data_IF_080915740894
#
_entry.id   IF_080915740894
#
_cell.length_a   1.000
_cell.length_b   1.000
_cell.length_c   1.000
_cell.angle_alpha   90.00
_cell.angle_beta   90.00
_cell.angle_gamma   90.00
#
_symmetry.space_group_name_H-M   'P 1'
#
loop_
_entity.id
_entity.type
_entity.pdbx_description
1 polymer ?
#
# COMPACT_ATOMS: atom_id res chain seq x y z
N UNK A 1 -8.70 -18.15 17.71
CA UNK A 1 -8.71 -16.57 18.03
C UNK A 1 -9.64 -16.00 18.40
N UNK A 2 -9.92 -15.03 18.80
CA UNK A 2 -11.27 -14.41 19.55
C UNK A 2 -11.20 -13.45 18.18
N UNK A 3 -12.71 -13.75 17.13
CA UNK A 3 -12.85 -13.11 16.25
C UNK A 3 -12.47 -11.45 16.78
N UNK A 4 -12.38 -10.59 17.24
CA UNK A 4 -12.27 -9.03 17.91
C UNK A 4 -10.70 -8.76 17.57
N UNK A 5 -9.63 -10.16 17.58
CA UNK A 5 -8.24 -9.85 17.36
C UNK A 5 -8.09 -9.52 16.23
N UNK A 6 -8.65 -10.62 15.28
CA UNK A 6 -8.74 -10.63 13.46
C UNK A 6 -9.27 -9.32 13.23
N UNK A 7 -9.96 -8.86 13.25
CA UNK A 7 -10.79 -7.19 12.98
C UNK A 7 -10.28 -6.30 13.93
N UNK A 8 -9.40 -6.34 14.80
CA UNK A 8 -8.52 -5.10 14.86
C UNK A 8 -7.66 -4.99 14.24
N UNK A 9 -6.58 -6.07 13.70
CA UNK A 9 -6.04 -6.24 13.18
C UNK A 9 -5.82 -5.56 11.88
N UNK A 10 -7.22 -6.70 11.05
CA UNK A 10 -7.78 -6.04 9.53
C UNK A 10 -7.66 -4.56 10.11
N UNK A 11 -8.25 -4.11 10.77
CA UNK A 11 -8.57 -2.03 10.88
C UNK A 11 -7.27 -1.81 10.96
N UNK A 12 -6.21 -2.06 11.82
CA UNK A 12 -4.74 -1.09 11.28
C UNK A 12 -4.39 -1.99 10.23
N UNK A 13 -4.17 -2.86 9.46
CA UNK A 13 -4.08 -2.74 8.01
C UNK A 13 -4.72 -2.08 6.87
N UNK A 14 -5.99 -1.83 7.55
CA UNK A 14 -6.75 -1.13 6.79
C UNK A 14 -6.66 0.70 6.54
N UNK A 15 -6.13 1.03 7.52
CA UNK A 15 -5.53 2.46 7.97
C UNK A 15 -4.13 2.48 7.54
N UNK A 16 -3.06 1.59 7.50
CA UNK A 16 -2.31 1.62 6.79
C UNK A 16 -2.16 1.67 4.90
N UNK A 17 -2.88 1.18 4.77
CA UNK A 17 -2.98 0.86 3.22
C UNK A 17 -4.01 2.21 2.68
N UNK A 18 -4.38 3.42 3.70
CA UNK A 18 -4.90 4.04 3.21
C UNK A 18 -3.97 5.61 3.82
N UNK A 19 -3.05 5.12 4.59
CA UNK A 19 -1.91 6.05 4.60
C UNK A 19 -0.63 5.93 3.56
N UNK A 20 -0.82 4.65 3.07
CA UNK A 20 0.34 4.77 2.09
C UNK A 20 -0.30 5.45 0.76
N UNK A 21 -1.75 5.43 -0.08
CA UNK A 21 -2.64 5.90 -0.47
C UNK A 21 -2.26 7.47 -0.30
N UNK A 22 -2.59 8.12 0.47
CA UNK A 22 -2.34 9.49 1.13
C UNK A 22 -0.55 10.12 0.96
N UNK A 23 0.28 9.40 1.33
CA UNK A 23 1.47 9.53 1.12
C UNK A 23 1.90 9.63 -0.13
N UNK A 24 1.95 8.52 -1.14
CA UNK A 24 2.43 8.40 -2.05
C UNK A 24 1.61 9.13 -3.19
N UNK A 25 0.17 9.82 -2.92
CA UNK A 25 -0.62 10.43 -3.79
C UNK A 25 -0.15 12.07 -3.34
N UNK A 26 0.09 12.63 -1.97
CA UNK A 26 0.92 13.40 -1.38
C UNK A 26 2.23 14.09 -2.01
N UNK A 27 2.93 12.94 -1.89
CA UNK A 27 4.57 12.85 -2.40
C UNK A 27 4.76 13.17 -4.12
N UNK A 28 3.51 12.62 -4.75
CA UNK A 28 3.68 12.65 -6.15
C UNK A 28 3.03 14.81 -6.66
N UNK A 29 1.93 14.56 -5.69
CA UNK A 29 1.52 16.10 -5.66
C UNK A 29 2.18 17.47 -5.18
N UNK A 30 3.45 17.00 -4.16
CA UNK A 30 4.35 17.80 -3.91
C UNK A 30 5.60 17.88 -4.81
N UNK A 31 6.13 16.95 -5.41
CA UNK A 31 7.13 16.40 -6.21
C UNK A 31 6.65 17.60 -7.28
N UNK A 32 5.84 17.24 -7.74
CA UNK A 32 5.00 18.15 -8.89
C UNK A 32 5.26 19.22 -9.02
N UNK A 33 4.21 20.18 -7.54
CA UNK A 33 4.40 21.45 -7.49
C UNK A 33 5.35 22.50 -7.01
N UNK A 34 6.47 21.29 -6.80
CA UNK A 34 8.29 21.80 -6.41
C UNK A 34 9.50 21.36 -7.48
N UNK A 35 8.52 20.67 -8.65
CA UNK A 35 9.04 20.13 -9.62
C UNK A 35 11.05 21.28 -9.51
N UNK A 36 10.56 22.47 -10.01
CA UNK A 36 12.14 23.27 -10.54
C UNK A 36 13.12 23.35 -9.15
N UNK A 37 12.65 23.44 -7.65
CA UNK A 37 13.15 23.07 -6.97
C UNK A 37 13.94 21.66 -6.37
N UNK A 38 13.25 20.80 -6.30
CA UNK A 38 13.64 19.61 -6.25
C UNK A 38 14.81 19.29 -7.57
N UNK A 39 14.29 19.70 -8.85
CA UNK A 39 15.47 19.14 -9.84
C UNK A 39 16.75 19.80 -9.65
N UNK A 40 16.86 21.32 -9.25
CA UNK A 40 17.62 21.92 -8.62
C UNK A 40 19.03 21.47 -7.57
N UNK A 41 17.85 20.87 -6.58
CA UNK A 41 18.42 19.55 -5.28
C UNK A 41 19.16 18.18 -5.92
N UNK A 42 18.33 17.66 -6.29
CA UNK A 42 18.39 16.38 -6.65
C UNK A 42 19.35 16.09 -7.81
N UNK A 43 18.67 16.56 -8.72
CA UNK A 43 18.98 16.51 -10.19
C UNK A 43 18.02 15.85 -11.30
N UNK A 44 17.90 16.23 -12.56
CA UNK A 44 16.76 15.74 -13.13
C UNK A 44 17.06 14.08 -13.20
N UNK A 45 18.21 13.22 -12.92
CA UNK A 45 18.00 11.76 -13.56
C UNK A 45 16.92 11.09 -12.06
N UNK A 46 17.49 11.90 -10.79
CA UNK A 46 16.60 11.12 -9.53
C UNK A 46 15.68 11.84 -8.97
N UNK A 47 15.17 13.03 -10.10
CA UNK A 47 13.62 13.65 -9.72
C UNK A 47 13.08 12.74 -10.22
N UNK A 48 13.53 12.24 -11.44
CA UNK A 48 12.63 10.90 -12.78
C UNK A 48 12.57 9.80 -12.05
N UNK A 49 13.57 8.82 -11.65
CA UNK A 49 13.35 7.75 -11.02
C UNK A 49 12.45 8.39 -9.46
N UNK A 50 12.24 9.60 -8.75
CA UNK A 50 11.24 9.43 -7.26
C UNK A 50 9.89 9.50 -8.32
N UNK A 51 9.74 9.85 -9.25
CA UNK A 51 8.21 10.16 -10.00
C UNK A 51 7.75 9.03 -10.28
N UNK A 52 8.79 8.18 -11.27
CA UNK A 52 8.35 6.92 -11.68
C UNK A 52 7.88 5.72 -10.16
N UNK A 53 8.79 5.68 -9.06
CA UNK A 53 8.30 5.06 -8.03
C UNK A 53 7.60 5.38 -7.38
N UNK A 54 7.28 7.00 -7.06
CA UNK A 54 6.22 6.75 -6.66
C UNK A 54 4.40 6.70 -7.54
N UNK A 55 4.66 6.90 -8.83
CA UNK A 55 3.69 6.58 -9.85
C UNK A 55 3.64 4.84 -9.74
N UNK A 56 4.42 4.14 -10.00
CA UNK A 56 3.96 2.95 -9.37
C UNK A 56 3.53 2.52 -7.82
N UNK A 57 3.90 3.21 -6.70
CA UNK A 57 3.43 2.76 -5.52
C UNK A 57 2.30 3.37 -5.25
N UNK A 58 1.77 4.41 -5.89
CA UNK A 58 0.01 4.28 -5.68
C UNK A 58 -0.63 3.56 -6.34
N UNK A 59 -0.51 2.84 -7.84
CA UNK A 59 -1.39 1.85 -8.55
C UNK A 59 -1.19 0.26 -7.36
N UNK A 60 -0.14 -0.03 -6.76
CA UNK A 60 -0.06 -0.98 -6.30
C UNK A 60 -1.02 -0.61 -4.33
N UNK A 61 -0.90 0.51 -4.07
CA UNK A 61 -1.47 1.26 -3.06
C UNK A 61 -2.93 0.78 -3.11
N UNK A 62 -3.60 0.94 -4.23
CA UNK A 62 -4.99 1.08 -4.86
C UNK A 62 -5.36 -0.56 -4.91
N UNK A 63 -4.13 -1.06 -5.58
CA UNK A 63 -4.65 -2.52 -5.59
C UNK A 63 -4.73 -3.34 -4.25
N UNK A 64 -3.91 -2.80 -2.95
CA UNK A 64 -4.10 -3.48 -1.91
C UNK A 64 -5.40 -3.26 -1.17
N UNK A 65 -6.01 -1.67 -1.76
CA UNK A 65 -7.40 -1.02 -0.92
C UNK A 65 -8.43 -2.05 -1.92
N UNK A 66 -8.42 -2.31 -3.32
CA UNK A 66 -9.36 -3.15 -4.18
C UNK A 66 -9.27 -4.86 -3.35
N UNK A 67 -7.92 -5.23 -2.98
CA UNK A 67 -7.71 -6.67 -2.49
C UNK A 67 -8.65 -6.55 -0.80
N UNK A 68 -8.31 -5.75 -0.33
CA UNK A 68 -9.31 -5.28 1.28
C UNK A 68 -10.71 -5.58 0.99
N UNK A 69 -11.29 -4.79 0.13
CA UNK A 69 -12.79 -4.79 -0.63
C UNK A 69 -12.83 -6.08 -0.76
N UNK A 70 -12.61 -6.76 -1.22
CA UNK A 70 -12.78 -8.53 -1.92
C UNK A 70 -12.99 -9.05 -0.89
N UNK A 71 -11.69 -8.78 0.41
CA UNK A 71 -11.74 -9.42 1.40
C UNK A 71 -12.74 -9.49 2.54
N UNK A 72 -13.56 -7.89 2.78
CA UNK A 72 -14.45 -7.87 3.60
C UNK A 72 -16.06 -8.42 2.94
N UNK A 73 -15.49 -8.10 1.37
CA UNK A 73 -17.01 -9.02 0.85
C UNK A 73 -17.20 -10.26 0.64
N UNK A 74 -16.02 -11.57 0.78
CA UNK A 74 -16.36 -12.75 1.13
C UNK A 74 -16.09 -13.26 2.59
N UNK A 75 -15.77 -12.33 3.38
CA UNK A 75 -15.80 -12.94 4.86
C UNK A 75 -17.03 -12.28 5.70
N UNK A 76 -17.95 -11.31 4.59
CA UNK A 76 -19.25 -11.21 5.29
C UNK A 76 -20.00 -12.65 4.54
N UNK A 77 -19.76 -12.50 2.97
CA UNK A 77 -20.44 -13.99 2.82
C UNK A 77 -20.30 -14.87 3.91
N UNK A 78 -18.91 -15.98 4.53
CA UNK A 78 -18.48 -16.74 5.05
C UNK A 78 -19.68 -16.36 6.87
N UNK A 79 -19.43 -15.46 7.42
CA UNK A 79 -19.75 -15.04 8.33
C UNK A 79 -21.44 -15.38 8.09
N UNK A 80 -22.34 -14.66 7.38
CA UNK A 80 -23.57 -14.71 7.12
C UNK A 80 -23.81 -16.77 6.91
N UNK A 81 -23.32 -17.53 5.80
CA UNK A 81 -23.44 -18.77 5.72
C UNK A 81 -22.79 -19.67 6.51
N UNK A 82 -22.50 -18.91 7.70
CA UNK A 82 -21.95 -19.87 9.59
C UNK A 82 -23.40 -19.55 10.14
N UNK A 83 -24.20 -18.29 10.23
CA UNK A 83 -25.44 -18.10 10.83
C UNK A 83 -25.94 -18.86 10.35
N UNK A 84 -26.11 -19.90 9.05
CA UNK A 84 -27.14 -20.69 8.55
C UNK A 84 -27.03 -22.12 8.82
N UNK A 85 -25.96 -22.26 9.49
CA UNK A 85 -25.47 -23.23 10.01
C UNK A 85 -24.83 -24.29 8.86
N UNK A 86 -24.82 -23.78 7.60
CA UNK A 86 -23.60 -24.32 6.66
C UNK A 86 -22.42 -24.34 6.87
N UNK A 87 -21.72 -25.04 7.51
CA UNK A 87 -20.49 -25.13 8.33
C UNK A 87 -19.15 -25.21 6.67
N UNK A 88 -19.51 -26.21 5.58
CA UNK A 88 -19.24 -26.51 4.84
C UNK A 88 -18.92 -25.96 3.69
N UNK A 89 -19.97 -24.77 3.52
CA UNK A 89 -19.96 -23.92 2.77
C UNK A 89 -19.22 -22.51 3.27
N UNK A 90 -18.69 -22.65 4.85
CA UNK A 90 -18.42 -21.19 5.57
C UNK A 90 -16.87 -21.38 5.34
N UNK A 91 -16.58 -22.56 5.64
CA UNK A 91 -14.74 -23.44 5.00
C UNK A 91 -14.75 -22.79 4.16
N UNK A 92 -15.10 -23.33 2.91
CA UNK A 92 -14.49 -22.78 1.23
C UNK A 92 -14.78 -21.85 1.19
N UNK A 93 -15.63 -20.62 1.72
CA UNK A 93 -15.34 -19.88 1.42
C UNK A 93 -14.47 -18.77 2.39
N UNK A 94 -13.68 -18.33 3.56
CA UNK A 94 -13.05 -18.55 4.36
C UNK A 94 -11.41 -18.65 4.12
N UNK A 95 -11.35 -19.81 3.06
CA UNK A 95 -9.94 -20.26 2.52
C UNK A 95 -9.51 -19.36 1.57
N UNK A 96 -10.71 -19.14 0.49
CA UNK A 96 -10.69 -17.77 -0.73
C UNK A 96 -10.32 -16.99 -0.17
N UNK A 97 -11.16 -16.20 1.53
CA UNK A 97 -10.84 -14.88 1.79
C UNK A 97 -9.36 -14.78 2.50
N UNK A 98 -8.69 -15.88 3.32
CA UNK A 98 -7.26 -16.06 2.95
C UNK A 98 -6.59 -15.48 2.17
N UNK A 99 -6.73 -16.45 1.10
CA UNK A 99 -5.77 -15.95 0.02
C UNK A 99 -5.79 -14.35 -0.46
N UNK A 100 -7.20 -13.75 -0.43
CA UNK A 100 -7.12 -12.22 -0.96
C UNK A 100 -6.20 -11.85 0.10
N UNK A 101 -6.59 -11.99 2.29
CA UNK A 101 -5.54 -11.37 2.47
C UNK A 101 -3.81 -11.25 2.41
N UNK A 102 -3.70 -12.62 2.22
CA UNK A 102 -2.17 -12.63 1.52
C UNK A 102 -1.79 -11.87 0.49
N UNK A 103 -2.57 -11.73 -0.22
CA UNK A 103 -2.39 -11.05 -1.87
C UNK A 103 -2.26 -9.51 -1.02
N UNK A 104 -3.51 -9.23 -0.53
CA UNK A 104 -3.49 -7.67 0.39
C UNK A 104 -1.91 -7.23 0.82
N UNK A 105 -1.71 -8.35 1.85
CA UNK A 105 -0.19 -7.84 2.37
C UNK A 105 0.82 -7.61 1.18
N UNK A 106 0.97 -8.61 0.93
CA UNK A 106 1.72 -8.31 -0.26
C UNK A 106 1.52 -7.23 -1.27
N UNK A 107 0.96 -7.04 -1.75
CA UNK A 107 1.06 -5.30 -2.46
C UNK A 107 1.22 -4.31 -1.39
N UNK A 108 0.50 -4.27 -0.18
CA UNK A 108 0.91 -3.06 0.96
C UNK A 108 2.78 -2.99 0.89
N UNK A 109 3.32 -4.44 1.17
CA UNK A 109 4.60 -4.57 1.69
C UNK A 109 5.80 -4.16 0.24
N UNK A 110 5.03 -4.23 -0.81
CA UNK A 110 5.63 -3.57 -2.15
C UNK A 110 5.38 -2.35 -2.65
N UNK A 111 4.24 -1.49 -2.21
CA UNK A 111 4.14 -0.37 -2.00
C UNK A 111 4.75 0.51 -1.05
N UNK A 112 4.89 -0.24 -0.13
CA UNK A 112 6.17 0.23 1.41
C UNK A 112 7.55 0.44 0.97
N UNK A 113 8.00 -0.62 0.34
CA UNK A 113 9.27 -0.71 -0.32
C UNK A 113 9.70 0.17 -1.35
N UNK A 114 8.32 0.33 -2.18
CA UNK A 114 8.67 1.51 -3.77
C UNK A 114 8.45 2.69 -2.87
N UNK A 115 8.03 3.35 -1.56
CA UNK A 115 7.75 4.53 -1.02
C UNK A 115 9.54 4.88 -0.21
N UNK A 116 10.10 3.62 0.43
CA UNK A 116 11.07 3.92 0.96
C UNK A 116 12.59 4.01 0.31
N UNK A 117 11.74 3.17 -1.10
CA UNK A 117 13.20 3.05 -2.04
C UNK A 117 13.14 4.69 -2.51
N UNK A 118 12.03 5.27 -3.26
CA UNK A 118 11.90 6.39 -4.13
C UNK A 118 12.46 7.49 -2.43
N UNK A 119 11.91 7.56 -1.65
CA UNK A 119 12.13 8.77 -0.31
C UNK A 119 14.06 8.43 0.14
N UNK A 120 14.80 7.33 -0.01
CA UNK A 120 15.72 6.94 0.14
C UNK A 120 16.76 7.51 -0.76
N UNK A 121 16.31 7.42 -1.85
CA UNK A 121 17.00 8.01 -3.46
C UNK A 121 16.86 9.16 -3.33
N UNK A 122 15.97 10.08 -2.97
CA UNK A 122 15.98 11.36 -3.27
C UNK A 122 16.78 11.73 -2.22
N UNK A 123 16.97 11.42 -1.20
CA UNK A 123 18.10 11.67 -0.04
C UNK A 123 19.20 12.15 -0.53
N UNK A 124 19.35 10.23 -0.70
CA UNK A 124 21.23 10.47 -1.02
C UNK A 124 21.28 11.43 -2.62
N UNK A 125 20.71 11.63 -3.40
CA UNK A 125 21.03 11.98 -4.31
C UNK A 125 21.06 13.55 -3.68
N UNK A 126 20.67 14.18 -3.03
CA UNK A 126 20.66 15.81 -2.61
C UNK A 126 21.76 15.45 -1.58
N UNK A 127 22.48 14.55 -1.07
CA UNK A 127 23.66 14.52 -0.07
C UNK A 127 24.62 14.58 -1.10
N UNK A 128 25.00 13.60 -2.05
CA UNK A 128 25.63 13.25 -3.21
C UNK A 128 26.02 15.02 -3.45
N UNK A 129 24.86 15.48 -4.00
CA UNK A 129 24.36 16.33 -4.66
C UNK A 129 25.79 17.74 -4.26
N UNK A 130 24.93 17.53 -2.28
CA UNK A 130 25.90 18.92 -1.24
C UNK A 130 27.22 18.25 -0.90
N UNK A 131 27.79 17.05 -0.76
CA UNK A 131 29.23 16.81 -0.96
C UNK A 131 29.62 17.13 -2.40
N UNK A 132 29.24 16.77 -3.70
CA UNK A 132 30.16 16.91 -4.70
C UNK A 132 30.23 18.66 -5.45
N UNK A 133 29.20 18.96 -5.28
CA UNK A 133 28.64 20.18 -5.81
C UNK A 133 29.72 21.27 -4.89
#
# INVERSE_FOLDING_TARGET
>A
MPQTDRDILFSNEALVIGMLQAVSGAALVAALAQTEALVKLSGNIAFLVFLTVMALALPVAVLAAYWKHQYKLWDLKAQASSTKNNTAEANTRSVKAERYLKCMRVAFVVSLICICFGFLELIAAFWFRALCG
#
